data_IF_072768762105
#
_entry.id   IF_072768762105
#
_cell.length_a   1.000
_cell.length_b   1.000
_cell.length_c   1.000
_cell.angle_alpha   90.00
_cell.angle_beta   90.00
_cell.angle_gamma   90.00
#
_symmetry.space_group_name_H-M   'P 1'
#
loop_
_entity.id
_entity.type
_entity.pdbx_description
1 polymer ?
#
# COMPACT_ATOMS: atom_id res chain seq x y z
N UNK A 1 -1.34 -2.85 -55.88
CA UNK A 1 -2.95 -2.94 -55.74
C UNK A 1 -2.64 -3.12 -54.30
N UNK A 2 -3.05 -1.98 -53.69
CA UNK A 2 -2.78 -1.33 -52.21
C UNK A 2 -4.33 -2.25 -52.14
N UNK A 3 -4.53 -2.76 -51.06
CA UNK A 3 -5.64 -2.93 -50.18
C UNK A 3 -6.10 -1.82 -49.06
N UNK A 4 -7.28 -1.64 -49.32
CA UNK A 4 -7.35 -0.37 -48.43
C UNK A 4 -7.86 -0.89 -46.66
N UNK A 5 -6.82 -0.53 -46.18
CA UNK A 5 -6.78 -0.82 -44.72
C UNK A 5 -7.96 -0.48 -43.80
N UNK A 6 -8.59 -1.35 -43.14
CA UNK A 6 -10.36 -1.75 -42.60
C UNK A 6 -10.05 -0.69 -41.31
N UNK A 7 -11.18 0.04 -41.48
CA UNK A 7 -10.54 0.90 -40.58
C UNK A 7 -11.93 0.43 -38.96
N UNK A 8 -12.00 -0.68 -39.12
CA UNK A 8 -12.92 -1.10 -38.25
C UNK A 8 -11.97 -1.87 -36.40
N UNK A 9 -11.14 -1.78 -36.94
CA UNK A 9 -10.06 -2.27 -35.81
C UNK A 9 -9.07 -1.13 -35.16
N UNK A 10 -9.91 -0.03 -34.45
CA UNK A 10 -9.39 0.79 -33.92
C UNK A 10 -10.43 0.88 -32.20
N UNK A 11 -10.11 -0.41 -31.84
CA UNK A 11 -10.32 -0.64 -29.63
C UNK A 11 -9.41 -0.54 -29.19
N UNK A 12 -9.67 1.10 -29.37
CA UNK A 12 -8.70 2.21 -28.18
C UNK A 12 -9.42 1.27 -27.35
N UNK A 13 -8.65 0.27 -26.29
CA UNK A 13 -8.53 -0.59 -25.36
C UNK A 13 -7.82 0.58 -24.11
N UNK A 14 -8.92 1.46 -23.65
CA UNK A 14 -8.08 2.30 -23.09
C UNK A 14 -7.79 1.46 -21.58
N UNK A 15 -6.60 1.53 -20.88
CA UNK A 15 -6.74 0.92 -19.92
C UNK A 15 -7.23 1.26 -18.57
N UNK A 16 -7.91 0.58 -18.22
CA UNK A 16 -9.07 0.98 -17.37
C UNK A 16 -8.03 0.54 -15.80
N UNK A 17 -7.71 1.88 -15.40
CA UNK A 17 -7.36 1.73 -14.01
C UNK A 17 -8.65 1.47 -12.69
N UNK A 18 -9.07 0.34 -13.32
CA UNK A 18 -10.29 0.04 -12.65
C UNK A 18 -9.70 -0.33 -10.91
N UNK A 19 -8.80 -1.09 -11.24
CA UNK A 19 -8.32 -2.10 -10.06
C UNK A 19 -7.63 -0.90 -9.18
N UNK A 20 -7.01 0.24 -9.95
CA UNK A 20 -6.57 1.55 -9.18
C UNK A 20 -7.89 2.14 -8.08
N UNK A 21 -8.82 2.07 -9.01
CA UNK A 21 -10.19 2.96 -8.44
C UNK A 21 -11.03 2.16 -7.38
N UNK A 22 -10.84 0.81 -7.38
CA UNK A 22 -11.46 -0.15 -6.94
C UNK A 22 -10.36 -0.34 -5.55
N UNK A 23 -9.21 -0.38 -5.35
CA UNK A 23 -8.28 0.07 -4.67
C UNK A 23 -8.68 1.37 -3.49
N UNK A 24 -8.56 2.31 -3.97
CA UNK A 24 -8.83 3.75 -3.63
C UNK A 24 -10.28 3.83 -3.08
N UNK A 25 -10.88 3.22 -3.36
CA UNK A 25 -12.48 3.34 -3.22
C UNK A 25 -12.92 2.03 -1.65
N UNK A 26 -12.19 1.19 -1.52
CA UNK A 26 -11.57 0.59 -0.75
C UNK A 26 -10.62 1.28 0.17
N UNK A 27 -9.66 1.72 0.00
CA UNK A 27 -9.22 2.57 1.10
C UNK A 27 -9.79 3.84 1.90
N UNK A 28 -10.72 4.70 0.99
CA UNK A 28 -11.59 5.53 1.58
C UNK A 28 -12.35 4.65 2.33
N UNK A 29 -13.41 4.17 2.03
CA UNK A 29 -14.13 3.30 2.99
C UNK A 29 -13.52 2.82 4.29
N UNK A 30 -12.10 1.81 4.09
CA UNK A 30 -11.47 1.27 5.12
C UNK A 30 -10.80 2.49 6.41
N UNK A 31 -11.01 3.93 5.71
CA UNK A 31 -10.28 4.89 6.19
C UNK A 31 -11.96 5.63 7.01
N UNK A 32 -12.92 5.52 6.40
CA UNK A 32 -14.68 5.86 7.11
C UNK A 32 -14.99 4.95 8.52
N UNK A 33 -14.35 3.52 8.23
CA UNK A 33 -14.88 2.64 8.79
C UNK A 33 -13.58 2.29 10.14
N UNK A 34 -12.67 3.44 10.20
CA UNK A 34 -11.92 3.10 10.92
C UNK A 34 -10.96 2.51 11.06
N UNK A 35 -10.34 1.23 9.86
CA UNK A 35 -10.15 -0.33 9.87
C UNK A 35 -8.63 -0.19 9.68
N UNK A 36 -8.00 0.32 10.51
CA UNK A 36 -6.36 0.24 10.21
C UNK A 36 -5.60 -0.55 9.88
N UNK A 37 -6.31 -1.64 9.99
CA UNK A 37 -5.22 -2.79 9.60
C UNK A 37 -5.80 -3.06 8.27
N UNK A 38 -6.98 -2.75 7.27
CA UNK A 38 -6.68 -2.17 5.85
C UNK A 38 -5.94 -1.44 5.32
N UNK A 39 -5.14 -0.52 6.22
CA UNK A 39 -4.33 0.47 5.74
C UNK A 39 -3.21 -0.17 6.25
N UNK A 40 -2.68 -1.27 7.13
CA UNK A 40 -1.27 -1.72 7.49
C UNK A 40 -1.43 -2.76 6.52
N UNK A 41 -2.32 -3.45 5.88
CA UNK A 41 -2.21 -4.14 4.76
C UNK A 41 -1.66 -3.94 3.41
N UNK A 42 -2.28 -3.18 3.18
CA UNK A 42 -1.92 -2.36 1.88
C UNK A 42 -0.70 -1.49 2.02
N UNK A 43 -0.41 -1.09 3.37
CA UNK A 43 1.64 -0.20 3.20
C UNK A 43 2.10 -2.03 3.33
N UNK A 44 1.48 -2.73 3.62
CA UNK A 44 2.34 -3.74 3.25
C UNK A 44 2.60 -4.45 2.07
N UNK A 45 1.77 -5.12 1.16
CA UNK A 45 1.20 -4.78 -0.19
C UNK A 45 2.40 -3.92 -0.93
N UNK A 46 2.00 -2.65 -0.75
CA UNK A 46 2.67 -1.85 -1.43
C UNK A 46 3.81 -1.56 -1.37
N UNK A 47 4.69 -1.55 -0.10
CA UNK A 47 5.75 -1.93 0.63
C UNK A 47 6.98 -3.24 -0.36
N UNK A 48 5.76 -4.25 -0.55
CA UNK A 48 6.43 -5.27 -1.17
C UNK A 48 7.17 -4.76 -3.00
N UNK A 49 5.68 -4.74 -3.23
CA UNK A 49 5.96 -3.57 -4.66
C UNK A 49 7.19 -3.30 -5.05
N UNK A 50 7.07 -2.31 -4.13
CA UNK A 50 8.30 -1.09 -3.74
C UNK A 50 9.80 -2.08 -3.24
N UNK A 51 9.68 -3.12 -3.31
CA UNK A 51 10.99 -3.92 -3.26
C UNK A 51 11.40 -4.60 -4.33
N UNK A 52 10.18 -5.23 -5.03
CA UNK A 52 10.53 -5.85 -6.04
C UNK A 52 10.87 -4.34 -7.70
N UNK A 53 10.36 -3.80 -7.17
CA UNK A 53 10.42 -2.10 -8.14
C UNK A 53 11.90 -1.60 -8.20
N UNK A 54 12.92 -1.82 -6.91
CA UNK A 54 13.83 -1.39 -6.37
C UNK A 54 13.90 -0.23 -6.24
N UNK A 55 13.07 0.54 -6.07
CA UNK A 55 12.73 1.62 -5.95
C UNK A 55 11.73 2.57 -4.87
N UNK A 56 11.73 2.90 -3.89
CA UNK A 56 10.89 3.45 -2.76
C UNK A 56 10.52 5.19 -3.05
N UNK A 57 9.30 5.55 -2.68
CA UNK A 57 8.98 6.75 -2.63
C UNK A 57 8.89 7.30 -1.35
N UNK A 58 9.22 8.34 -0.90
CA UNK A 58 8.60 9.04 0.36
C UNK A 58 8.60 10.49 -0.29
N UNK A 59 9.30 11.77 -0.69
CA UNK A 59 9.06 12.85 -1.55
C UNK A 59 9.98 12.99 -2.39
N UNK A 60 10.70 11.97 -3.07
CA UNK A 60 11.38 11.73 -4.27
C UNK A 60 11.24 10.16 -4.47
N UNK A 61 11.81 9.86 -5.49
CA UNK A 61 12.01 8.64 -6.24
C UNK A 61 13.41 7.72 -5.53
N UNK A 62 13.77 6.72 -4.82
CA UNK A 62 14.88 6.90 -4.23
C UNK A 62 15.48 5.36 -4.66
N UNK A 63 16.41 5.29 -5.58
CA UNK A 63 16.47 4.21 -6.24
C UNK A 63 17.62 3.47 -5.42
N UNK A 64 17.54 1.77 -5.14
CA UNK A 64 17.95 1.36 -4.53
C UNK A 64 20.18 1.52 -5.21
N UNK A 65 19.95 1.38 -6.31
CA UNK A 65 21.17 1.62 -7.07
C UNK A 65 22.45 2.95 -6.45
N UNK A 66 21.63 3.84 -6.41
CA UNK A 66 22.11 5.31 -5.92
C UNK A 66 22.35 5.34 -4.06
N UNK A 67 21.10 4.89 -3.50
CA UNK A 67 21.63 5.12 -2.03
C UNK A 67 20.52 3.91 -1.54
N UNK A 68 21.43 2.69 -1.36
CA UNK A 68 21.03 1.53 -0.65
C UNK A 68 20.65 1.41 0.60
N UNK A 69 21.32 2.23 1.78
CA UNK A 69 20.79 2.98 3.12
C UNK A 69 19.47 3.27 3.21
N UNK A 70 19.53 4.33 2.27
CA UNK A 70 18.30 5.06 2.47
C UNK A 70 17.23 4.43 2.20
N UNK A 71 16.79 3.76 0.79
CA UNK A 71 16.37 2.59 0.71
C UNK A 71 15.86 1.47 1.26
N UNK A 72 16.79 0.89 2.55
CA UNK A 72 16.21 0.14 3.46
C UNK A 72 15.95 0.94 4.47
N UNK A 73 16.31 1.75 5.19
CA UNK A 73 15.48 2.63 6.24
C UNK A 73 14.19 3.43 6.23
N UNK A 74 13.79 3.40 4.63
CA UNK A 74 12.49 3.84 4.04
C UNK A 74 11.37 2.62 4.30
N UNK A 75 11.79 1.29 3.96
CA UNK A 75 11.11 0.32 3.12
C UNK A 75 11.04 -0.15 4.66
N UNK A 76 12.24 -0.57 5.77
CA UNK A 76 11.93 -0.62 7.50
C UNK A 76 10.75 0.04 7.69
N UNK A 77 10.76 1.36 7.78
CA UNK A 77 9.67 2.24 8.05
C UNK A 77 8.16 2.17 7.56
N UNK A 78 8.18 1.43 6.25
CA UNK A 78 6.79 1.40 5.59
C UNK A 78 6.15 0.77 6.47
N UNK A 79 7.39 -1.21 5.98
CA UNK A 79 6.91 -2.26 7.14
C UNK A 79 6.41 -2.29 8.67
N UNK A 80 7.26 -0.86 9.52
CA UNK A 80 6.97 -1.14 11.03
C UNK A 80 5.87 -0.19 10.77
N UNK A 81 5.29 1.01 10.07
CA UNK A 81 3.80 1.49 10.13
C UNK A 81 3.26 0.44 9.68
N UNK A 82 3.34 -0.31 8.98
CA UNK A 82 2.03 -1.56 8.57
C UNK A 82 1.88 -2.36 9.91
N UNK A 83 3.02 -2.88 10.25
CA UNK A 83 3.00 -4.11 11.31
C UNK A 83 2.54 -3.05 12.53
N UNK A 84 2.89 -1.72 12.99
CA UNK A 84 2.30 -1.19 14.31
C UNK A 84 0.62 -1.04 14.10
N UNK A 85 -0.09 -0.68 12.46
CA UNK A 85 -1.60 -0.51 12.44
C UNK A 85 -1.93 -1.18 12.90
N UNK A 86 -1.89 -2.93 12.10
CA UNK A 86 -2.05 -4.41 11.99
C UNK A 86 -2.42 -4.27 13.55
N UNK A 87 -0.86 -4.21 14.69
CA UNK A 87 -1.01 -4.59 16.06
C UNK A 87 -1.89 -3.64 16.43
N UNK A 88 -2.07 -2.15 16.76
CA UNK A 88 -2.83 -1.33 16.96
C UNK A 88 -4.20 -1.71 16.98
N UNK A 89 -4.84 -2.60 15.95
CA UNK A 89 -6.35 -2.70 15.68
C UNK A 89 -6.37 -3.93 16.35
N UNK A 90 -5.52 -5.32 16.05
CA UNK A 90 -5.32 -6.51 16.56
C UNK A 90 -5.36 -6.25 18.03
N UNK A 91 -4.53 -6.13 18.68
CA UNK A 91 -4.26 -5.81 20.20
C UNK A 91 -5.00 -4.55 21.11
N UNK A 92 -5.93 -4.31 20.79
CA UNK A 92 -6.92 -3.16 22.06
C UNK A 92 -6.47 -3.43 23.18
N UNK A 93 -6.06 -4.93 23.80
CA UNK A 93 -6.50 -5.43 24.79
C UNK A 93 -5.13 -5.34 25.74
N UNK A 94 -3.74 -4.56 25.42
CA UNK A 94 -3.05 -4.81 26.34
C UNK A 94 -2.41 -3.69 26.89
N UNK A 95 -3.18 -2.30 26.69
CA UNK A 95 -3.98 -1.46 27.50
C UNK A 95 -4.69 -1.55 28.65
N UNK A 96 -5.91 -2.69 28.36
CA UNK A 96 -6.72 -2.96 29.27
C UNK A 96 -6.06 -4.10 30.03
N UNK A 97 -4.97 -5.15 29.98
CA UNK A 97 -5.21 -5.96 30.99
C UNK A 97 -3.61 -5.76 32.06
N UNK A 98 -2.83 -4.29 31.43
CA UNK A 98 -2.03 -3.57 32.99
C UNK A 98 -3.11 -2.42 33.36
N UNK A 99 -4.33 -2.07 32.92
CA UNK A 99 -4.59 -0.91 33.74
C UNK A 99 -6.36 -1.84 34.59
N UNK A 100 -6.76 -3.23 34.00
CA UNK A 100 -7.30 -4.02 34.92
C UNK A 100 -6.74 -5.07 35.83
N UNK A 101 -5.25 -4.97 35.81
CA UNK A 101 -4.61 -5.63 37.12
C UNK A 101 -4.12 -4.49 38.41
N UNK A 102 -4.69 -3.44 38.29
CA UNK A 102 -4.03 -2.14 39.61
C UNK A 102 -5.04 -2.54 40.61
N UNK A 103 -6.78 -3.28 40.33
CA UNK A 103 -7.39 -2.95 41.26
C UNK A 103 -8.16 -4.30 42.02
N UNK A 104 -6.94 -4.84 42.08
CA UNK A 104 -7.01 -6.04 43.23
C UNK A 104 -6.14 -5.90 44.54
#
# INVERSE_FOLDING_TARGET
>A
MFAPDDPKNRSGRGSTKWPTVAALLILLIATAAGWNWVWGLFFLYWSLISFVARQTFIVQVIHRDEHPVLFHLVSISWVLLSVLMVLYDLFPATAALWLGGAEG
#
